data_IF_090153308858
#
_entry.id   IF_090153308858
#
_cell.length_a   1.000
_cell.length_b   1.000
_cell.length_c   1.000
_cell.angle_alpha   90.00
_cell.angle_beta   90.00
_cell.angle_gamma   90.00
#
_symmetry.space_group_name_H-M   'P 1'
#
loop_
_entity.id
_entity.type
_entity.pdbx_description
1 polymer ?
#
# COMPACT_ATOMS: atom_id res chain seq x y z
N UNK A 1 -14.36 26.79 33.56
CA UNK A 1 -14.91 25.69 33.03
C UNK A 1 -13.76 24.57 34.47
N UNK A 2 -15.07 24.23 35.54
CA UNK A 2 -15.19 23.20 36.18
C UNK A 2 -13.70 22.26 36.59
N UNK A 3 -13.18 22.30 37.65
CA UNK A 3 -12.08 22.12 38.09
C UNK A 3 -12.42 20.73 38.49
N UNK A 4 -14.36 20.51 38.83
CA UNK A 4 -14.49 18.82 38.63
C UNK A 4 -14.74 17.92 37.91
N UNK A 5 -14.69 18.13 36.36
CA UNK A 5 -14.46 17.80 35.50
C UNK A 5 -12.73 17.23 34.76
N UNK A 6 -12.25 18.29 35.65
CA UNK A 6 -10.96 17.43 35.80
C UNK A 6 -9.98 16.63 36.41
N UNK A 7 -11.03 17.09 37.67
CA UNK A 7 -10.59 16.15 39.16
C UNK A 7 -11.25 14.88 38.75
N UNK A 8 -12.03 14.89 37.90
CA UNK A 8 -13.20 13.76 37.91
C UNK A 8 -12.09 12.97 36.57
N UNK A 9 -11.67 13.60 35.70
CA UNK A 9 -10.77 12.77 34.78
C UNK A 9 -9.40 12.17 35.51
N UNK A 10 -8.86 12.96 36.68
CA UNK A 10 -7.38 12.36 36.69
C UNK A 10 -7.79 11.16 37.59
N UNK A 11 -6.82 10.45 37.34
CA UNK A 11 -6.66 9.04 37.73
C UNK A 11 -6.58 9.42 39.26
N UNK A 12 -7.83 8.48 40.28
CA UNK A 12 -7.57 8.79 41.69
C UNK A 12 -6.89 8.05 42.09
N UNK A 13 -5.87 8.41 42.72
CA UNK A 13 -4.75 7.84 43.37
C UNK A 13 -4.78 6.99 45.18
N UNK A 14 -6.49 6.60 45.37
CA UNK A 14 -6.52 6.62 46.34
C UNK A 14 -7.00 4.96 46.42
N UNK A 15 -6.00 3.97 46.83
CA UNK A 15 -5.85 2.74 46.70
C UNK A 15 -4.79 1.77 46.38
N UNK A 16 -4.48 1.10 47.00
CA UNK A 16 -2.87 0.47 46.79
C UNK A 16 -2.62 -0.27 45.85
N UNK A 17 -3.73 -0.95 45.56
CA UNK A 17 -4.23 -2.16 44.54
C UNK A 17 -4.97 -1.97 43.81
N UNK A 18 -5.85 -1.17 43.74
CA UNK A 18 -6.43 -0.88 42.27
C UNK A 18 -5.64 0.62 41.29
N UNK A 19 -5.17 1.27 42.52
CA UNK A 19 -4.52 2.36 42.11
C UNK A 19 -3.10 1.90 40.59
N UNK A 20 -2.81 0.57 41.03
CA UNK A 20 -1.12 -0.44 40.08
C UNK A 20 -2.38 -0.86 39.26
N UNK A 21 -3.23 -1.26 38.82
CA UNK A 21 -3.70 -2.21 37.38
C UNK A 21 -4.26 -0.41 36.82
N UNK A 22 -5.17 0.61 37.54
CA UNK A 22 -5.50 1.85 36.64
C UNK A 22 -4.27 1.98 35.79
N UNK A 23 -2.71 2.33 36.67
CA UNK A 23 -1.87 2.81 35.99
C UNK A 23 -1.18 2.31 35.26
N UNK A 24 -1.10 0.69 35.17
CA UNK A 24 -0.87 0.02 33.85
C UNK A 24 -1.42 0.02 32.86
N UNK A 25 -2.75 0.04 32.98
CA UNK A 25 -4.34 0.29 32.13
C UNK A 25 -3.63 2.00 31.04
N UNK A 26 -3.58 2.73 31.86
CA UNK A 26 -3.55 3.92 31.51
C UNK A 26 -2.12 4.49 30.77
N UNK A 27 -0.87 3.83 31.30
CA UNK A 27 0.55 3.63 30.48
C UNK A 27 0.17 2.71 28.97
N UNK A 28 -0.49 1.72 29.17
CA UNK A 28 -0.47 1.04 28.15
C UNK A 28 -1.62 1.41 26.89
N UNK A 29 -2.38 2.24 27.31
CA UNK A 29 -3.04 3.21 26.64
C UNK A 29 -2.42 4.30 26.19
N UNK A 30 -1.50 5.03 26.89
CA UNK A 30 -0.87 6.14 26.63
C UNK A 30 0.54 5.48 25.52
N UNK A 31 1.21 4.34 25.40
CA UNK A 31 1.73 3.54 24.82
C UNK A 31 1.10 3.51 24.01
N UNK A 32 0.18 3.13 23.32
CA UNK A 32 -0.73 2.82 22.06
C UNK A 32 -0.81 4.21 21.99
N UNK A 33 -1.60 4.81 22.45
CA UNK A 33 -1.90 6.80 21.95
C UNK A 33 -0.71 7.33 21.28
N UNK A 34 0.58 7.21 21.70
CA UNK A 34 1.51 7.81 20.92
C UNK A 34 2.67 6.62 20.34
N UNK A 35 2.47 5.67 20.73
CA UNK A 35 3.78 5.19 19.91
C UNK A 35 3.05 4.80 18.52
N UNK A 36 1.73 4.38 18.36
CA UNK A 36 1.15 4.07 17.52
C UNK A 36 0.94 4.88 16.02
N UNK A 37 0.82 5.98 16.10
CA UNK A 37 1.18 7.13 15.48
C UNK A 37 3.05 7.36 15.33
N UNK A 38 3.81 7.46 16.16
CA UNK A 38 5.22 7.50 15.95
C UNK A 38 5.68 6.46 15.26
N UNK A 39 5.10 5.32 15.19
CA UNK A 39 5.68 3.83 14.02
C UNK A 39 4.98 4.38 12.77
N UNK A 40 3.55 4.96 12.65
CA UNK A 40 3.11 5.13 11.29
C UNK A 40 4.14 6.77 10.86
N UNK A 41 4.24 7.24 11.59
CA UNK A 41 5.19 8.64 11.22
C UNK A 41 6.87 8.22 10.48
N UNK A 42 7.29 6.97 11.19
CA UNK A 42 8.75 6.46 11.10
C UNK A 42 8.63 5.39 9.91
N UNK A 43 7.13 5.00 9.11
CA UNK A 43 7.28 3.82 8.48
C UNK A 43 6.49 4.00 7.31
N UNK A 44 5.51 5.00 7.08
CA UNK A 44 4.78 5.36 6.04
C UNK A 44 5.55 6.37 4.95
N UNK A 45 6.79 5.62 4.36
CA UNK A 45 7.86 6.59 3.65
C UNK A 45 7.75 5.87 2.53
N UNK A 46 7.64 6.57 1.33
CA UNK A 46 7.93 6.05 -0.25
C UNK A 46 8.89 5.20 -0.45
N UNK A 47 10.17 4.89 0.22
CA UNK A 47 11.34 4.13 0.23
C UNK A 47 11.11 2.93 0.89
N UNK A 48 10.19 2.91 2.12
CA UNK A 48 9.90 1.32 2.60
C UNK A 48 8.63 0.73 1.56
N UNK A 49 7.60 1.06 0.94
CA UNK A 49 6.90 1.17 0.25
C UNK A 49 7.88 0.43 -1.29
N UNK A 50 8.79 1.12 -1.99
CA UNK A 50 9.11 0.83 -2.90
C UNK A 50 10.74 -0.71 -2.40
N UNK A 51 10.88 -0.81 -1.12
CA UNK A 51 11.35 -1.92 -0.75
C UNK A 51 10.46 -3.29 -0.74
N UNK A 52 9.58 -2.65 -0.08
CA UNK A 52 8.75 -3.83 -0.15
C UNK A 52 7.91 -4.50 -1.25
N UNK A 53 7.72 -3.38 -2.55
CA UNK A 53 7.61 -3.37 -3.87
C UNK A 53 8.96 -4.49 -4.37
N UNK A 54 9.79 -4.33 -4.30
CA UNK A 54 11.01 -4.69 -4.81
C UNK A 54 11.25 -6.84 -3.91
N UNK A 55 10.17 -6.60 -2.96
CA UNK A 55 10.49 -8.00 -2.83
C UNK A 55 9.15 -8.46 -2.73
N UNK A 56 7.97 -7.86 -3.13
CA UNK A 56 6.99 -9.02 -3.77
C UNK A 56 7.52 -9.07 -5.40
N UNK A 57 7.94 -8.04 -6.35
CA UNK A 57 7.67 -8.40 -7.61
C UNK A 57 9.72 -9.38 -7.94
N UNK A 58 10.22 -9.52 -7.07
CA UNK A 58 11.21 -10.22 -7.36
C UNK A 58 12.23 -10.05 -7.88
N UNK A 59 13.13 -10.72 -8.60
CA UNK A 59 14.30 -11.02 -9.66
C UNK A 59 13.04 -10.22 -11.14
N UNK A 60 12.10 -10.65 -10.83
CA UNK A 60 11.63 -10.15 -12.64
C UNK A 60 10.89 -8.65 -12.35
N UNK A 61 11.25 -7.92 -11.66
CA UNK A 61 10.32 -6.87 -11.25
C UNK A 61 8.75 -6.46 -11.85
N UNK A 62 8.00 -7.84 -12.05
CA UNK A 62 6.92 -7.97 -13.15
C UNK A 62 5.78 -8.23 -11.93
N UNK A 63 4.82 -6.95 -12.08
CA UNK A 63 3.61 -7.65 -10.78
C UNK A 63 2.98 -8.51 -11.38
N UNK A 64 2.60 -9.46 -10.56
CA UNK A 64 1.50 -10.90 -10.80
C UNK A 64 -0.03 -10.06 -11.40
N UNK A 65 -0.56 -10.85 -12.43
CA UNK A 65 -1.51 -10.31 -13.18
C UNK A 65 -1.95 -8.18 -12.99
N UNK A 66 -3.06 -7.99 -13.47
CA UNK A 66 -3.66 -6.86 -13.46
C UNK A 66 -3.96 -6.36 -11.86
N UNK A 67 -2.81 -5.94 -11.62
CA UNK A 67 -2.94 -5.43 -9.62
C UNK A 67 -3.76 -3.87 -10.11
N UNK A 68 -5.00 -4.50 -9.30
CA UNK A 68 -5.22 -2.40 -9.15
C UNK A 68 -4.89 -1.67 -8.28
N UNK A 69 -4.78 -0.31 -8.14
CA UNK A 69 -3.61 0.41 -7.59
C UNK A 69 -3.98 0.37 -5.75
N UNK A 70 -4.98 -0.35 -5.47
CA UNK A 70 -5.38 -0.70 -4.33
C UNK A 70 -5.16 -1.76 -3.72
N UNK A 71 -4.63 -3.15 -4.75
CA UNK A 71 -4.39 -4.53 -4.02
C UNK A 71 -3.22 -4.03 -4.13
N UNK A 72 -2.27 -3.09 -4.99
CA UNK A 72 -0.87 -2.82 -4.73
C UNK A 72 -0.47 -1.92 -3.64
N UNK A 73 -1.48 -1.23 -3.29
CA UNK A 73 -1.30 -0.60 -2.05
C UNK A 73 -1.47 -1.37 -0.28
N UNK A 74 -2.36 -2.28 -0.65
CA UNK A 74 -2.33 -3.31 -0.22
C UNK A 74 -1.26 -4.11 0.56
N UNK A 75 -0.85 -4.49 -0.62
CA UNK A 75 0.01 -5.40 -0.62
C UNK A 75 1.36 -5.00 -0.12
N UNK A 76 1.60 -3.84 -0.18
CA UNK A 76 3.06 -3.06 0.03
C UNK A 76 2.76 -1.81 1.46
N UNK A 77 1.68 -2.24 1.86
CA UNK A 77 1.06 -1.70 3.63
C UNK A 77 2.25 -2.30 4.49
N UNK A 78 2.90 -1.36 5.55
CA UNK A 78 3.89 -1.77 6.53
C UNK A 78 2.67 -2.34 7.98
N UNK A 79 3.39 -3.15 8.49
CA UNK A 79 2.58 -3.85 9.47
C UNK A 79 1.74 -2.90 10.62
N UNK A 80 2.99 -1.61 10.63
CA UNK A 80 2.37 -0.48 11.71
C UNK A 80 1.03 -0.11 11.33
N UNK A 81 0.97 0.31 9.56
CA UNK A 81 -0.15 0.58 8.61
C UNK A 81 -1.26 -0.33 9.20
N UNK A 82 -0.95 -1.72 8.92
CA UNK A 82 -2.30 -2.35 9.45
C UNK A 82 -2.94 -2.37 10.38
N UNK A 83 -1.70 -2.20 11.69
CA UNK A 83 -2.38 -2.27 12.66
C UNK A 83 -3.10 -1.21 13.47
N UNK A 84 -3.12 -0.05 12.45
CA UNK A 84 -3.50 1.24 12.39
C UNK A 84 -4.94 1.33 12.39
N UNK A 85 -5.48 0.06 11.45
CA UNK A 85 -6.75 -0.39 10.82
C UNK A 85 -7.30 -0.83 12.26
N UNK A 86 -7.06 -1.70 12.74
CA UNK A 86 -7.54 -2.44 13.65
C UNK A 86 -7.39 -1.73 15.01
N UNK A 87 -6.27 -0.99 15.70
CA UNK A 87 -5.92 -1.14 16.73
C UNK A 87 -6.65 0.16 17.68
N UNK A 88 -7.62 1.08 17.10
CA UNK A 88 -8.57 1.71 17.74
C UNK A 88 -9.71 0.87 18.44
N UNK A 89 -9.86 -0.08 17.27
CA UNK A 89 -11.01 -1.31 17.35
C UNK A 89 -10.73 -1.75 18.65
N UNK A 90 -9.61 -2.19 19.44
CA UNK A 90 -9.17 -3.08 19.99
C UNK A 90 -9.18 -2.38 21.48
N UNK A 91 -8.10 -1.21 21.11
CA UNK A 91 -8.63 0.04 22.37
C UNK A 91 -9.80 0.33 22.68
N UNK A 92 -11.01 0.08 22.28
CA UNK A 92 -12.09 0.23 22.50
C UNK A 92 -12.92 -1.15 23.37
N UNK A 93 -12.75 -1.93 22.64
CA UNK A 93 -12.90 -3.40 22.87
C UNK A 93 -12.63 -3.01 24.47
N UNK A 94 -11.07 -3.07 24.62
CA UNK A 94 -9.93 -3.52 25.64
C UNK A 94 -10.15 -2.42 26.96
N UNK A 95 -11.21 -1.28 26.78
CA UNK A 95 -11.48 -0.04 27.61
C UNK A 95 -13.51 -0.59 27.53
N UNK A 96 -14.03 -1.36 27.08
CA UNK A 96 -15.34 -1.97 27.83
C UNK A 96 -15.16 -3.18 28.65
N UNK A 97 -13.70 -3.95 28.43
CA UNK A 97 -13.89 -5.47 29.09
C UNK A 97 -13.39 -5.23 30.52
N UNK A 98 -12.28 -3.83 30.18
CA UNK A 98 -11.93 -3.31 31.88
C UNK A 98 -13.12 -2.54 32.75
N UNK A 99 -14.15 -2.47 31.82
CA UNK A 99 -15.10 -1.87 32.52
C UNK A 99 -15.82 -2.60 33.45
N UNK A 100 -15.90 -3.91 32.67
CA UNK A 100 -16.63 -5.08 33.28
C UNK A 100 -16.02 -5.97 34.22
N UNK A 101 -14.88 -6.49 33.92
CA UNK A 101 -13.39 -6.72 34.75
C UNK A 101 -13.92 -5.96 36.19
N UNK A 102 -13.69 -4.50 36.00
CA UNK A 102 -13.65 -3.89 37.22
C UNK A 102 -15.27 -4.00 37.82
N UNK A 103 -16.43 -3.88 37.00
CA UNK A 103 -17.68 -4.15 38.02
C UNK A 103 -17.65 -5.49 38.82
N UNK A 104 -16.85 -6.68 37.88
CA UNK A 104 -17.52 -7.67 38.36
C UNK A 104 -16.38 -8.36 39.79
N UNK A 105 -15.70 -7.42 39.68
CA UNK A 105 -14.42 -7.30 41.34
C UNK A 105 -15.34 -6.57 42.32
N UNK A 106 -15.81 -5.36 41.73
CA UNK A 106 -16.55 -4.79 42.80
C UNK A 106 -18.18 -5.76 43.37
N UNK A 107 -18.52 -6.11 42.57
CA UNK A 107 -19.44 -6.76 42.87
C UNK A 107 -19.38 -8.25 43.89
N UNK A 108 -18.04 -8.77 43.39
CA UNK A 108 -17.24 -9.75 44.05
C UNK A 108 -16.65 -9.35 46.14
N UNK A 109 -16.48 -7.81 45.81
CA UNK A 109 -16.17 -7.40 47.56
C UNK A 109 -17.34 -7.00 47.68
N UNK A 110 -17.84 -6.17 47.52
CA UNK A 110 -19.57 -5.94 47.91
C UNK A 110 -20.65 -6.91 48.60
N UNK A 111 -20.28 -8.04 47.77
CA UNK A 111 -21.40 -9.25 48.52
C UNK A 111 -20.63 -10.05 49.50
N UNK A 112 -19.00 -10.13 49.42
CA UNK A 112 -18.40 -10.40 50.67
C UNK A 112 -18.48 -9.39 51.98
N UNK A 113 -18.99 -8.56 51.57
CA UNK A 113 -19.39 -7.46 53.07
C UNK A 113 -20.64 -7.44 53.28
N UNK A 114 -21.44 -7.80 52.73
CA UNK A 114 -22.63 -7.91 52.42
C UNK A 114 -23.49 -8.96 53.35
N UNK A 115 -23.12 -9.12 54.73
CA UNK A 115 -23.77 -9.17 55.93
C UNK A 115 -24.76 -8.87 56.42
N UNK A 116 -25.73 -9.19 57.07
CA UNK A 116 -27.44 -8.59 56.79
C UNK A 116 -27.73 -7.22 57.85
N UNK A 117 -26.37 -6.56 58.17
CA UNK A 117 -26.51 -5.67 59.26
C UNK A 117 -25.95 -4.25 58.42
N UNK A 118 -24.99 -4.35 57.56
CA UNK A 118 -24.88 -2.93 56.81
C UNK A 118 -25.45 -2.39 55.28
N UNK A 119 -26.50 -2.53 55.33
CA UNK A 119 -26.75 -2.11 53.52
C UNK A 119 -26.79 -0.80 53.42
N UNK A 120 -26.98 0.45 53.93
CA UNK A 120 -26.22 1.48 53.71
C UNK A 120 -24.68 2.09 52.93
N UNK A 121 -24.11 1.64 53.78
CA UNK A 121 -22.24 1.37 53.75
C UNK A 121 -21.87 0.30 52.43
N UNK A 122 -22.62 -1.34 52.17
CA UNK A 122 -22.26 -1.54 50.64
C UNK A 122 -22.84 -0.78 49.72
N UNK A 123 -24.32 -0.18 49.72
CA UNK A 123 -24.91 1.05 48.53
C UNK A 123 -23.99 1.76 48.10
N UNK A 124 -23.08 2.57 49.33
CA UNK A 124 -22.11 3.34 48.36
C UNK A 124 -20.96 2.89 48.35
N UNK A 125 -20.64 2.13 48.40
CA UNK A 125 -19.59 0.86 48.46
C UNK A 125 -19.37 0.71 46.62
N UNK A 126 -20.64 0.12 46.36
CA UNK A 126 -21.11 -0.13 44.66
C UNK A 126 -21.02 1.06 44.03
N UNK A 127 -21.71 2.24 44.68
CA UNK A 127 -21.69 3.30 44.11
C UNK A 127 -20.38 3.95 43.26
N UNK A 128 -19.73 4.13 44.52
CA UNK A 128 -18.17 4.58 44.64
C UNK A 128 -17.43 3.75 43.32
N UNK A 129 -17.49 2.81 43.65
CA UNK A 129 -17.05 1.49 42.86
C UNK A 129 -17.66 1.33 41.25
N UNK A 130 -18.95 1.63 41.15
CA UNK A 130 -19.65 2.17 40.03
C UNK A 130 -18.81 3.32 38.92
N UNK A 131 -18.51 4.11 39.88
CA UNK A 131 -17.79 5.64 39.64
C UNK A 131 -16.27 5.78 39.30
N UNK A 132 -15.50 4.58 40.03
CA UNK A 132 -14.50 4.80 39.64
C UNK A 132 -14.07 3.90 38.02
N UNK A 133 -15.31 3.11 38.03
CA UNK A 133 -15.17 2.17 36.85
C UNK A 133 -15.15 3.18 35.51
N UNK A 134 -15.90 3.13 35.49
CA UNK A 134 -17.28 4.79 34.27
C UNK A 134 -15.64 6.01 34.28
N UNK A 135 -14.46 5.92 35.13
CA UNK A 135 -13.57 6.57 34.69
C UNK A 135 -12.68 6.23 33.64
N UNK A 136 -12.01 5.22 33.92
CA UNK A 136 -11.74 4.07 33.22
C UNK A 136 -11.87 4.04 31.74
N UNK A 137 -13.31 3.77 31.82
CA UNK A 137 -13.81 3.59 30.57
C UNK A 137 -13.98 4.55 29.93
N UNK A 138 -14.13 5.91 30.58
CA UNK A 138 -13.76 7.28 30.03
C UNK A 138 -12.02 7.41 29.34
N UNK A 139 -11.02 7.09 29.74
CA UNK A 139 -9.79 7.30 29.53
C UNK A 139 -10.00 6.25 28.20
N UNK A 140 -10.49 5.07 28.40
CA UNK A 140 -10.46 3.97 27.02
C UNK A 140 -10.84 4.69 25.91
N UNK A 141 -12.07 5.13 25.95
CA UNK A 141 -12.77 5.73 25.23
C UNK A 141 -12.24 7.29 24.37
N UNK A 142 -11.63 7.72 25.30
CA UNK A 142 -11.12 8.83 24.92
C UNK A 142 -9.55 8.75 24.29
N UNK A 143 -8.75 8.12 24.88
CA UNK A 143 -7.86 7.12 23.78
C UNK A 143 -8.34 6.63 22.40
N UNK A 144 -9.39 6.19 22.36
CA UNK A 144 -9.48 5.72 20.68
C UNK A 144 -10.21 6.63 20.38
N UNK A 145 -10.68 8.16 20.98
CA UNK A 145 -10.94 8.82 19.85
C UNK A 145 -10.09 9.84 19.76
N UNK A 146 -8.92 9.88 20.01
CA UNK A 146 -7.65 10.60 19.82
C UNK A 146 -7.13 9.54 18.79
N UNK A 147 -6.43 8.34 19.12
CA UNK A 147 -5.95 7.37 18.05
C UNK A 147 -6.34 7.59 16.57
N UNK A 148 -7.89 7.45 16.81
CA UNK A 148 -8.88 7.30 15.68
C UNK A 148 -8.50 8.89 15.29
N UNK A 149 -8.26 9.84 15.32
CA UNK A 149 -8.61 10.82 14.95
C UNK A 149 -7.05 11.19 14.50
N UNK A 150 -6.15 10.64 15.28
CA UNK A 150 -4.49 10.74 14.76
C UNK A 150 -4.73 9.91 13.26
N UNK A 151 -4.52 9.25 13.47
CA UNK A 151 -5.04 8.05 12.24
C UNK A 151 -5.55 8.34 11.10
N UNK A 152 -6.99 9.27 11.18
CA UNK A 152 -7.70 9.74 10.52
C UNK A 152 -7.20 10.69 9.34
N UNK A 153 -6.92 11.98 10.46
CA UNK A 153 -6.19 13.62 9.99
C UNK A 153 -4.55 12.56 9.19
N UNK A 154 -4.02 11.48 9.14
CA UNK A 154 -3.32 11.26 8.67
C UNK A 154 -3.28 10.52 7.34
N UNK A 155 -3.16 11.76 6.25
CA UNK A 155 -3.28 11.66 4.79
C UNK A 155 -2.44 10.40 4.17
N UNK A 156 -2.13 9.36 4.89
CA UNK A 156 -1.08 8.48 4.58
C UNK A 156 -1.43 7.58 3.96
N UNK A 157 -2.62 6.91 3.96
CA UNK A 157 -3.47 6.23 3.29
C UNK A 157 -3.95 6.43 1.63
N UNK A 158 -3.86 8.06 1.99
CA UNK A 158 -3.95 8.38 0.42
C UNK A 158 -2.46 8.67 -0.20
N UNK A 159 -1.75 8.95 0.74
CA UNK A 159 -0.25 9.23 0.13
C UNK A 159 0.19 7.64 -0.73
N UNK A 160 -0.23 6.64 0.08
CA UNK A 160 0.32 5.00 -0.14
C UNK A 160 -0.63 4.56 -1.22
N UNK A 161 -1.66 4.87 -1.46
CA UNK A 161 -2.66 4.73 -2.93
C UNK A 161 -2.04 5.87 -4.13
N UNK A 162 -2.28 7.44 -3.66
CA UNK A 162 -1.23 7.69 -5.13
C UNK A 162 -0.02 7.72 -5.30
N UNK A 163 0.89 6.75 -4.24
CA UNK A 163 2.23 6.53 -5.03
C UNK A 163 2.12 5.14 -5.50
N UNK A 164 1.10 4.25 -5.33
CA UNK A 164 0.61 2.84 -5.97
C UNK A 164 0.25 3.29 -6.98
N UNK A 165 -0.73 4.45 -7.76
CA UNK A 165 -1.25 4.80 -8.69
C UNK A 165 0.07 5.28 -10.00
N UNK A 166 0.83 6.27 -9.19
CA UNK A 166 1.96 6.77 -10.11
C UNK A 166 3.25 5.36 -10.29
N UNK A 167 3.46 4.76 -9.33
CA UNK A 167 4.06 3.18 -9.82
C UNK A 167 3.78 2.62 -10.66
N UNK A 168 1.87 2.61 -10.90
CA UNK A 168 1.61 1.24 -11.33
C UNK A 168 1.30 2.01 -13.36
N UNK A 169 1.27 3.69 -13.12
CA UNK A 169 1.34 4.16 -14.28
C UNK A 169 2.96 4.45 -15.27
N UNK A 170 4.10 4.18 -14.24
CA UNK A 170 5.46 4.31 -14.35
C UNK A 170 5.72 3.08 -14.93
N UNK A 171 5.13 1.94 -14.55
CA UNK A 171 5.45 0.36 -15.38
C UNK A 171 4.51 0.47 -16.58
N UNK A 172 3.20 0.60 -16.22
CA UNK A 172 2.60 0.62 -17.46
C UNK A 172 3.45 1.74 -19.15
N UNK A 173 4.08 2.75 -18.49
CA UNK A 173 4.49 3.46 -19.33
C UNK A 173 5.87 2.93 -19.89
N UNK A 174 6.27 2.36 -19.22
CA UNK A 174 7.90 1.81 -19.40
C UNK A 174 7.53 0.14 -20.59
N UNK A 175 6.57 -0.21 -19.84
CA UNK A 175 6.22 -1.09 -20.94
C UNK A 175 5.15 -1.02 -22.25
N UNK A 176 4.99 -0.09 -22.26
CA UNK A 176 4.46 1.01 -23.74
C UNK A 176 5.93 1.32 -24.70
N UNK A 177 6.57 1.91 -24.32
CA UNK A 177 7.80 2.18 -24.43
C UNK A 177 8.52 1.17 -25.06
N UNK A 178 9.01 -0.06 -24.11
CA UNK A 178 8.96 -0.79 -24.52
C UNK A 178 8.62 -1.88 -25.60
N UNK A 179 7.39 -1.74 -25.83
CA UNK A 179 6.29 -2.01 -26.88
C UNK A 179 6.72 -1.41 -27.98
N UNK A 180 6.70 -0.08 -28.11
CA UNK A 180 6.62 0.79 -28.94
C UNK A 180 8.26 0.60 -30.38
N UNK A 181 9.18 0.40 -29.16
CA UNK A 181 10.53 0.36 -29.61
C UNK A 181 10.61 -1.11 -30.21
N UNK A 182 10.11 -2.36 -29.90
CA UNK A 182 10.08 -3.36 -30.36
C UNK A 182 9.28 -3.36 -31.95
N UNK A 183 8.26 -2.81 -31.51
CA UNK A 183 7.29 -2.42 -33.42
C UNK A 183 8.53 -1.13 -33.84
N UNK A 184 8.91 -0.63 -33.80
CA UNK A 184 9.87 0.34 -34.25
C UNK A 184 11.22 -0.31 -35.05
N UNK A 185 11.86 -1.67 -34.14
CA UNK A 185 13.01 -2.06 -34.68
C UNK A 185 12.36 -3.23 -35.55
N UNK A 186 11.04 -3.61 -35.58
CA UNK A 186 10.46 -5.02 -36.35
C UNK A 186 10.15 -3.82 -37.75
N UNK A 187 9.38 -2.40 -37.61
CA UNK A 187 9.10 -1.66 -38.66
C UNK A 187 10.51 -1.63 -39.41
N UNK A 188 11.82 -1.19 -39.02
CA UNK A 188 12.51 -1.00 -39.38
C UNK A 188 13.10 -2.07 -40.29
N UNK A 189 13.33 -3.99 -39.96
CA UNK A 189 13.58 -4.93 -40.22
C UNK A 189 12.87 -5.10 -41.46
N UNK A 190 11.45 -4.64 -41.28
CA UNK A 190 10.68 -4.83 -42.81
C UNK A 190 10.71 -3.90 -43.88
N UNK A 191 11.06 -2.85 -43.24
CA UNK A 191 11.57 -1.36 -44.38
C UNK A 191 13.03 -1.87 -45.14
N UNK A 192 14.03 -2.62 -44.19
CA UNK A 192 15.61 -3.39 -44.37
C UNK A 192 15.27 -4.22 -45.39
N UNK A 193 14.50 -5.26 -45.07
CA UNK A 193 13.94 -6.63 -46.02
C UNK A 193 13.17 -6.32 -47.09
N UNK A 194 11.96 -5.48 -47.75
CA UNK A 194 11.58 -4.66 -48.37
C UNK A 194 13.00 -3.73 -49.50
N UNK A 195 13.76 -3.53 -48.82
CA UNK A 195 14.93 -2.89 -49.75
C UNK A 195 15.66 -3.13 -50.39
N UNK A 196 15.91 -4.16 -49.45
CA UNK A 196 17.16 -5.17 -49.84
C UNK A 196 16.43 -6.04 -50.97
N UNK A 197 15.23 -6.67 -50.81
CA UNK A 197 14.65 -7.47 -51.96
C UNK A 197 13.78 -6.39 -53.84
N UNK A 198 14.04 -5.19 -53.12
CA UNK A 198 13.91 -3.87 -54.52
C UNK A 198 15.14 -3.93 -55.12
N UNK A 199 16.40 -3.98 -54.31
CA UNK A 199 17.85 -3.74 -54.56
C UNK A 199 17.98 -4.74 -55.57
N UNK A 200 17.76 -6.23 -54.91
CA UNK A 200 18.43 -7.43 -55.69
C UNK A 200 17.39 -7.72 -56.85
N UNK A 201 16.07 -7.14 -57.21
CA UNK A 201 15.32 -7.14 -58.02
C UNK A 201 16.06 -6.02 -59.08
N UNK A 202 16.03 -4.70 -58.73
CA UNK A 202 16.73 -3.85 -59.96
C UNK A 202 18.03 -4.69 -60.50
N UNK A 203 19.05 -5.02 -59.83
CA UNK A 203 20.55 -5.57 -59.78
C UNK A 203 19.59 -7.13 -60.84
N UNK A 204 18.74 -7.74 -61.14
CA UNK A 204 18.35 -8.61 -61.55
C UNK A 204 17.92 -8.14 -63.19
N UNK A 205 16.72 -6.98 -63.21
CA UNK A 205 16.56 -6.18 -64.20
C UNK A 205 17.82 -5.72 -64.72
N UNK A 206 18.31 -5.05 -64.49
CA UNK A 206 19.68 -4.37 -65.29
C UNK A 206 20.45 -5.97 -66.00
N UNK A 207 21.06 -6.65 -65.18
CA UNK A 207 21.26 -7.20 -65.89
C UNK A 207 20.64 -7.98 -66.91
N UNK A 208 19.56 -8.20 -66.77
CA UNK A 208 18.51 -8.35 -67.55
C UNK A 208 18.89 -7.79 -69.40
N UNK A 209 18.40 -6.51 -68.85
CA UNK A 209 18.66 -5.51 -70.12
C UNK A 209 19.88 -5.24 -70.66
N UNK A 210 21.28 -5.37 -69.72
CA UNK A 210 22.72 -5.58 -70.46
C UNK A 210 22.59 -7.07 -71.09
N UNK A 211 22.36 -8.09 -70.83
CA UNK A 211 22.40 -9.35 -71.86
C UNK A 211 21.44 -9.26 -72.95
N UNK A 212 20.43 -8.54 -72.94
CA UNK A 212 19.56 -8.15 -74.20
C UNK A 212 20.56 -6.69 -75.20
N UNK A 213 21.00 -6.09 -74.24
CA UNK A 213 21.33 -5.37 -75.25
C UNK A 213 22.78 -5.71 -76.11
N UNK A 214 23.79 -6.64 -74.89
CA UNK A 214 24.70 -7.66 -75.75
C UNK A 214 23.99 -8.74 -76.88
N UNK A 215 22.96 -9.61 -76.84
CA UNK A 215 22.44 -9.72 -78.02
C UNK A 215 22.23 -9.15 -79.23
N UNK A 216 21.36 -7.68 -78.82
CA UNK A 216 21.25 -7.35 -80.71
C UNK A 216 22.10 -6.65 -80.98
N UNK A 217 23.70 -6.12 -79.68
CA UNK A 217 25.06 -5.84 -80.51
C UNK A 217 25.57 -7.06 -81.65
N UNK A 218 25.22 -8.55 -80.42
CA UNK A 218 25.84 -9.57 -81.39
C UNK A 218 25.29 -9.95 -82.88
N UNK A 219 23.44 -9.21 -83.02
CA UNK A 219 22.68 -9.49 -84.10
C UNK A 219 23.19 -8.95 -85.32
N UNK A 220 23.59 -7.41 -84.60
CA UNK A 220 23.80 -6.68 -85.74
C UNK A 220 24.89 -6.61 -85.99
N UNK A 221 26.07 -7.35 -85.54
CA UNK A 221 27.28 -8.03 -86.04
C UNK A 221 27.27 -8.50 -86.84
N UNK A 222 26.21 -9.82 -86.76
CA UNK A 222 26.43 -10.78 -87.70
C UNK A 222 25.63 -10.35 -88.56
N UNK A 223 24.33 -9.49 -88.56
CA UNK A 223 23.78 -9.08 -89.87
C UNK A 223 25.28 -8.02 -90.85
N UNK A 224 25.30 -7.51 -90.15
CA UNK A 224 26.88 -6.55 -90.93
C UNK A 224 27.62 -7.62 -91.67
N UNK A 225 28.24 -8.42 -91.05
CA UNK A 225 29.15 -9.40 -91.62
C UNK A 225 28.53 -10.07 -92.80
N UNK A 226 27.03 -10.46 -92.78
CA UNK A 226 26.49 -11.02 -93.91
C UNK A 226 26.27 -10.20 -95.14
N UNK A 227 26.00 -8.73 -94.96
CA UNK A 227 25.98 -7.63 -96.04
C UNK A 227 27.28 -7.82 -96.40
N UNK A 228 28.52 -6.93 -95.87
CA UNK A 228 30.10 -7.25 -96.25
C UNK A 228 30.05 -8.41 -97.00
N UNK A 229 30.15 -9.59 -97.12
CA UNK A 229 30.21 -10.80 -98.01
C UNK A 229 29.18 -10.94 -99.22
N UNK A 230 28.00 -10.25 -99.73
CA UNK A 230 27.42 -10.17 -100.06
C UNK A 230 27.88 -8.92 -101.32
N UNK A 231 29.07 -8.09 -101.04
CA UNK A 231 29.28 -7.04 -102.08
C UNK A 231 30.64 -7.91 -102.64
#
# INVERSE_FOLDING_TARGET
>A
MNKSVLDFLMPQWNGAVDGGLQLVVALLLLALAIGLPLLLARSARPAQWEARLGVLTGERHALPAPTTPEELSQAVATAPERWAQVAPGMVLMLGLLGSFIGLGLALGDTAAVLGPQQAPGALAAVIDALGAKFRMATWGILAYLILKICITLSAREQARLAWSVSTLRRLDTEQAHARAQLEAQDRQRLIDAITHSGNALLAAQQAEAQRAHLRHAELIDALQRQTARSS
#
